data_IF_807813005863
#
_entry.id   IF_807813005863
#
_cell.length_a   1.000
_cell.length_b   1.000
_cell.length_c   1.000
_cell.angle_alpha   90.00
_cell.angle_beta   90.00
_cell.angle_gamma   90.00
#
_symmetry.space_group_name_H-M   'P 1'
#
loop_
_entity.id
_entity.type
_entity.pdbx_description
1 polymer ?
#
# COMPACT_ATOMS: atom_id res chain seq x y z
N UNK A 1 11.08 -3.53 7.23
CA UNK A 1 10.55 -3.20 5.81
C UNK A 1 8.98 -2.42 6.32
N UNK A 2 8.82 -1.57 5.42
CA UNK A 2 8.34 -0.24 6.02
C UNK A 2 6.36 -0.64 6.24
N UNK A 3 6.12 -1.82 5.31
CA UNK A 3 4.92 -2.79 5.33
C UNK A 3 4.68 -3.08 6.63
N UNK A 4 5.66 -3.44 7.30
CA UNK A 4 5.57 -4.30 8.34
C UNK A 4 5.60 -3.86 10.25
N UNK A 5 6.08 -2.83 9.79
CA UNK A 5 6.39 -1.41 11.10
C UNK A 5 5.23 0.11 10.74
N UNK A 6 4.95 -0.03 9.80
CA UNK A 6 3.96 0.95 9.80
C UNK A 6 2.50 0.79 8.15
N UNK A 7 2.00 0.04 8.31
CA UNK A 7 1.02 -0.50 7.41
C UNK A 7 0.88 0.59 7.11
N UNK A 8 -0.40 1.47 7.58
CA UNK A 8 -1.22 2.80 7.64
C UNK A 8 -0.42 3.69 7.00
N UNK A 9 1.14 3.75 6.88
CA UNK A 9 1.57 5.10 6.34
C UNK A 9 1.60 5.15 4.75
N UNK A 10 0.78 4.05 3.69
CA UNK A 10 0.66 4.55 2.36
C UNK A 10 -0.76 5.23 2.49
N UNK A 11 -0.47 5.98 1.12
CA UNK A 11 -2.18 7.17 0.90
C UNK A 11 -3.21 5.89 0.63
N UNK A 12 -4.82 6.65 1.00
CA UNK A 12 -5.77 5.44 0.45
C UNK A 12 -5.87 5.44 -0.94
N UNK A 13 -6.22 4.43 -1.44
CA UNK A 13 -5.89 3.67 -2.46
C UNK A 13 -7.09 4.45 -3.31
N UNK A 14 -7.89 5.44 -2.42
CA UNK A 14 -9.47 6.51 -3.40
C UNK A 14 -9.69 6.92 -2.34
N UNK A 15 -9.71 8.52 -2.79
CA UNK A 15 -10.37 9.64 -1.80
C UNK A 15 -11.76 9.26 -1.73
N UNK A 16 -12.34 8.25 -2.41
CA UNK A 16 -14.02 7.98 -1.76
C UNK A 16 -14.13 7.15 -0.58
N UNK A 17 -13.36 6.63 -0.20
CA UNK A 17 -13.02 5.82 1.04
C UNK A 17 -11.57 6.08 1.83
N UNK A 18 -11.25 6.89 2.34
CA UNK A 18 -9.82 7.41 2.81
C UNK A 18 -9.43 6.27 3.71
N UNK A 19 -10.74 5.95 4.83
CA UNK A 19 -10.59 4.77 5.90
C UNK A 19 -10.21 3.41 5.68
N UNK A 20 -10.70 2.64 4.11
CA UNK A 20 -10.38 2.04 3.63
C UNK A 20 -9.22 0.89 4.12
N UNK A 21 -9.22 -0.06 4.65
CA UNK A 21 -7.74 -0.74 4.32
C UNK A 21 -6.67 -1.27 3.22
N UNK A 22 -7.02 -0.52 2.18
CA UNK A 22 -6.67 -0.52 0.67
C UNK A 22 -5.17 0.75 0.78
N UNK A 23 -4.61 0.34 0.58
CA UNK A 23 -3.42 1.28 0.71
C UNK A 23 -2.21 1.63 -0.93
N UNK A 24 -1.87 2.49 -0.77
CA UNK A 24 -0.80 3.12 -1.81
C UNK A 24 0.50 3.38 -1.37
N UNK A 25 1.74 2.75 -1.53
CA UNK A 25 2.53 3.55 -1.76
C UNK A 25 3.83 3.39 -2.82
N UNK A 26 4.85 4.82 -3.08
CA UNK A 26 5.59 4.61 -4.04
C UNK A 26 6.86 4.13 -3.73
N UNK A 27 7.39 3.29 -4.32
CA UNK A 27 8.42 2.11 -4.10
C UNK A 27 9.58 2.54 -5.33
N UNK A 28 11.42 2.31 -5.08
CA UNK A 28 12.30 2.36 -6.06
C UNK A 28 12.46 3.89 -6.43
N UNK A 29 12.54 5.10 -5.41
CA UNK A 29 12.42 6.37 -6.16
C UNK A 29 11.38 6.80 -6.47
N UNK A 30 9.78 6.35 -6.29
CA UNK A 30 9.13 6.88 -7.57
C UNK A 30 8.66 6.26 -8.18
N UNK A 31 9.75 5.13 -9.14
CA UNK A 31 9.60 4.04 -10.18
C UNK A 31 8.23 3.32 -10.06
N UNK A 32 7.91 3.16 -9.07
CA UNK A 32 6.88 1.93 -8.77
C UNK A 32 6.06 2.49 -7.69
N UNK A 33 4.28 2.04 -7.54
CA UNK A 33 3.61 1.77 -6.73
C UNK A 33 3.37 0.64 -6.54
N UNK A 34 3.02 0.29 -5.28
CA UNK A 34 2.85 -1.22 -4.57
C UNK A 34 1.09 -0.87 -4.00
N UNK A 35 0.44 -1.29 -4.18
CA UNK A 35 -1.33 -1.44 -3.66
C UNK A 35 -1.00 -2.51 -2.95
N UNK A 36 -1.56 -2.73 -1.45
CA UNK A 36 -1.25 -4.34 -0.53
C UNK A 36 -2.87 -3.29 0.52
N UNK A 37 -2.91 -4.22 0.95
CA UNK A 37 -4.19 -4.15 1.58
C UNK A 37 -3.83 -4.64 3.40
N UNK A 38 -4.46 -3.86 4.33
CA UNK A 38 -3.76 -3.97 5.98
C UNK A 38 -4.99 -4.74 6.25
N UNK A 39 -4.76 -6.12 6.59
CA UNK A 39 -5.41 -7.20 7.26
C UNK A 39 -5.27 -6.75 9.05
N UNK A 40 -6.00 -5.76 10.22
CA UNK A 40 -5.17 -5.44 11.38
C UNK A 40 -5.08 -6.77 12.61
N UNK A 41 -6.53 -7.80 12.40
CA UNK A 41 -6.99 -8.84 13.05
C UNK A 41 -5.97 -10.11 13.03
N UNK A 42 -4.75 -10.40 11.90
CA UNK A 42 -3.45 -10.87 12.14
C UNK A 42 -2.56 -10.07 11.87
N UNK A 43 -2.24 -9.02 12.19
CA UNK A 43 -1.23 -8.02 11.48
C UNK A 43 -0.59 -8.30 10.34
N UNK A 44 -1.35 -8.68 9.28
CA UNK A 44 -1.26 -9.02 8.10
C UNK A 44 -1.12 -7.96 7.04
N UNK A 45 0.01 -8.16 5.81
CA UNK A 45 -0.30 -7.14 4.85
C UNK A 45 0.02 -7.98 3.74
N UNK A 46 -1.08 -8.07 2.76
CA UNK A 46 -1.26 -9.03 1.31
C UNK A 46 -1.08 -7.72 0.36
N UNK A 47 0.04 -8.15 -0.57
CA UNK A 47 0.01 -7.42 -1.57
C UNK A 47 -0.93 -8.07 -2.67
N UNK A 48 -1.11 -6.52 -3.78
CA UNK A 48 -2.84 -6.56 -4.02
C UNK A 48 -1.81 -6.84 -5.78
N UNK A 49 -1.68 -5.94 -6.03
CA UNK A 49 -0.57 -5.08 -6.58
C UNK A 49 0.50 -4.60 -6.83
N UNK A 50 1.80 -4.49 -8.02
CA UNK A 50 2.82 -3.63 -8.29
C UNK A 50 2.86 -3.55 -9.38
N UNK A 51 2.99 -1.96 -9.70
CA UNK A 51 3.26 -1.17 -11.15
C UNK A 51 4.59 -0.71 -10.73
N UNK A 52 5.08 -0.95 -12.27
CA UNK A 52 6.05 -0.19 -12.79
C UNK A 52 5.80 1.07 -13.42
N UNK A 53 6.22 2.18 -13.02
CA UNK A 53 5.63 3.79 -14.10
C UNK A 53 6.64 3.83 -15.10
N UNK A 54 7.87 3.08 -15.45
CA UNK A 54 9.00 3.36 -16.44
C UNK A 54 8.61 2.26 -17.63
N UNK A 55 7.48 1.48 -17.28
CA UNK A 55 7.35 0.98 -19.04
C UNK A 55 6.26 1.48 -19.62
#
# INVERSE_FOLDING_TARGET
MVLSLSPWSGAPFTGHNPDAPLRSLPFGEGRGIVTYLVLEADRQVDIVQIVWLDL
#
